data_IF_497579548376
#
_entry.id   IF_497579548376
#
_cell.length_a   1.000
_cell.length_b   1.000
_cell.length_c   1.000
_cell.angle_alpha   90.00
_cell.angle_beta   90.00
_cell.angle_gamma   90.00
#
_symmetry.space_group_name_H-M   'P 1'
#
loop_
_entity.id
_entity.type
_entity.pdbx_description
1 polymer ?
#
# COMPACT_ATOMS: atom_id res chain seq x y z
N UNK A 1 -11.24 -20.30 -25.73
CA UNK A 1 -11.25 -19.33 -24.65
C UNK A 1 -12.36 -18.22 -24.07
N UNK A 2 -12.22 -17.62 -23.56
CA UNK A 2 -14.00 -17.14 -23.29
C UNK A 2 -13.98 -15.65 -24.20
N UNK A 3 -14.68 -15.10 -24.92
CA UNK A 3 -14.67 -13.72 -25.40
C UNK A 3 -15.66 -13.02 -24.72
N UNK A 4 -15.72 -11.91 -24.68
CA UNK A 4 -16.89 -10.75 -24.14
C UNK A 4 -17.42 -10.22 -25.61
N UNK A 5 -18.54 -10.33 -25.88
CA UNK A 5 -19.15 -8.80 -26.74
C UNK A 5 -20.76 -8.62 -26.52
N UNK A 6 -20.91 -7.47 -27.41
CA UNK A 6 -21.53 -6.45 -26.66
C UNK A 6 -22.28 -6.75 -28.34
N UNK A 7 -23.71 -6.59 -28.13
CA UNK A 7 -24.68 -6.34 -28.69
C UNK A 7 -25.20 -5.01 -29.37
N UNK A 8 -25.16 -3.97 -29.94
CA UNK A 8 -25.45 -2.61 -30.25
C UNK A 8 -26.98 -2.57 -30.34
N UNK A 9 -27.79 -3.34 -30.91
CA UNK A 9 -29.26 -4.23 -30.97
C UNK A 9 -29.85 -3.87 -29.64
N UNK A 10 -29.65 -4.96 -28.48
CA UNK A 10 -30.52 -4.93 -27.01
C UNK A 10 -29.36 -4.55 -26.44
N UNK A 11 -28.39 -4.21 -26.37
CA UNK A 11 -27.42 -3.32 -25.71
C UNK A 11 -26.77 -4.52 -24.30
N UNK A 12 -26.50 -5.45 -24.41
CA UNK A 12 -26.19 -6.72 -23.74
C UNK A 12 -24.96 -7.28 -23.53
N UNK A 13 -24.28 -7.53 -22.49
CA UNK A 13 -22.73 -7.70 -22.91
C UNK A 13 -23.17 -9.62 -22.08
N UNK A 14 -22.33 -10.57 -23.13
CA UNK A 14 -22.25 -12.02 -22.65
C UNK A 14 -20.62 -12.27 -23.32
N UNK A 15 -20.54 -13.74 -22.60
CA UNK A 15 -19.39 -14.18 -22.91
C UNK A 15 -19.85 -15.63 -23.84
N UNK A 16 -18.59 -15.87 -24.24
CA UNK A 16 -18.85 -17.00 -25.51
C UNK A 16 -17.51 -17.45 -25.59
N UNK A 17 -17.78 -19.17 -25.15
CA UNK A 17 -16.42 -20.10 -25.47
C UNK A 17 -16.20 -20.31 -26.59
N UNK A 18 -15.26 -19.90 -27.13
CA UNK A 18 -14.84 -20.08 -28.41
C UNK A 18 -13.55 -20.87 -28.82
N UNK A 19 -13.40 -21.10 -29.69
CA UNK A 19 -11.69 -21.80 -30.26
C UNK A 19 -10.96 -20.41 -30.47
N UNK A 20 -9.65 -20.81 -30.47
CA UNK A 20 -8.73 -19.58 -31.19
C UNK A 20 -8.67 -19.78 -32.73
N UNK A 21 -9.07 -20.83 -33.69
CA UNK A 21 -9.41 -20.72 -34.72
C UNK A 21 -10.28 -20.98 -35.17
N UNK A 22 -11.48 -20.82 -34.46
CA UNK A 22 -12.60 -20.57 -34.80
C UNK A 22 -13.31 -19.45 -35.41
N UNK A 23 -14.32 -19.57 -36.21
CA UNK A 23 -14.70 -18.17 -36.66
C UNK A 23 -15.52 -17.64 -35.59
N UNK A 24 -15.60 -15.77 -35.96
CA UNK A 24 -16.19 -15.25 -34.45
C UNK A 24 -17.67 -15.32 -34.69
N UNK A 25 -18.14 -15.37 -33.65
CA UNK A 25 -20.00 -15.22 -33.86
C UNK A 25 -20.33 -13.42 -34.40
N UNK A 26 -21.12 -13.64 -35.22
CA UNK A 26 -21.25 -11.85 -35.78
C UNK A 26 -22.94 -11.78 -34.99
N UNK A 27 -23.11 -12.89 -34.75
CA UNK A 27 -24.96 -12.65 -33.99
C UNK A 27 -25.13 -12.75 -32.84
N UNK A 28 -26.27 -11.79 -32.40
CA UNK A 28 -26.36 -11.68 -30.71
C UNK A 28 -27.43 -13.09 -30.22
N UNK A 29 -27.62 -13.78 -29.18
CA UNK A 29 -27.91 -14.91 -29.12
C UNK A 29 -29.40 -14.46 -29.16
N UNK A 30 -29.83 -13.55 -27.95
CA UNK A 30 -31.03 -12.56 -27.90
C UNK A 30 -31.53 -11.95 -28.94
N UNK A 31 -31.12 -11.59 -29.98
CA UNK A 31 -32.14 -10.56 -30.22
C UNK A 31 -32.04 -10.45 -32.24
N UNK A 32 -30.42 -11.91 -32.26
CA UNK A 32 -30.26 -11.92 -34.04
C UNK A 32 -29.61 -10.73 -34.53
N UNK A 33 -29.27 -9.42 -34.09
CA UNK A 33 -28.52 -8.17 -34.27
C UNK A 33 -27.17 -8.51 -34.33
N UNK A 34 -26.47 -8.04 -35.31
CA UNK A 34 -25.06 -7.80 -35.32
C UNK A 34 -24.01 -7.54 -33.78
N UNK A 35 -23.17 -8.44 -33.36
CA UNK A 35 -22.28 -7.88 -32.43
C UNK A 35 -20.84 -8.27 -32.70
N UNK A 36 -20.24 -7.04 -31.48
CA UNK A 36 -19.02 -6.99 -31.61
C UNK A 36 -18.40 -7.44 -30.44
N UNK A 37 -16.65 -7.74 -30.90
CA UNK A 37 -16.25 -8.48 -29.57
C UNK A 37 -15.29 -7.29 -28.84
N UNK A 38 -15.93 -7.59 -27.51
CA UNK A 38 -15.21 -5.98 -26.61
C UNK A 38 -14.02 -6.76 -25.66
N UNK A 39 -12.76 -6.20 -25.96
CA UNK A 39 -11.84 -6.33 -25.18
C UNK A 39 -12.01 -5.32 -23.83
N UNK A 40 -12.41 -5.60 -22.74
CA UNK A 40 -12.43 -5.17 -21.36
C UNK A 40 -10.75 -5.01 -21.04
N UNK A 41 -10.31 -4.14 -21.22
CA UNK A 41 -9.00 -3.19 -20.58
C UNK A 41 -9.27 -4.15 -19.20
N UNK A 42 -8.14 -4.06 -18.69
CA UNK A 42 -7.76 -4.19 -16.99
C UNK A 42 -8.13 -3.26 -16.53
N UNK A 43 -9.04 -2.48 -15.48
CA UNK A 43 -8.96 -1.52 -14.70
C UNK A 43 -7.82 -2.00 -13.90
N UNK A 44 -6.80 -1.10 -13.84
CA UNK A 44 -5.79 -1.28 -13.15
C UNK A 44 -5.97 0.23 -12.35
N UNK A 45 -6.92 -0.01 -11.16
CA UNK A 45 -6.66 1.44 -9.84
C UNK A 45 -5.27 1.98 -9.52
N UNK A 46 -4.62 2.58 -10.57
CA UNK A 46 -3.40 3.17 -10.38
C UNK A 46 -2.98 3.88 -8.83
N UNK A 47 -3.74 3.94 -7.83
CA UNK A 47 -3.76 4.83 -6.76
C UNK A 47 -4.20 4.51 -5.48
N UNK A 48 -4.85 2.89 -5.33
CA UNK A 48 -4.80 2.65 -3.87
C UNK A 48 -4.23 1.74 -2.97
N UNK A 49 -2.71 1.77 -3.74
CA UNK A 49 -1.77 1.09 -3.15
C UNK A 49 -1.93 -0.53 -3.28
N UNK A 50 -1.01 -1.16 -2.69
CA UNK A 50 -1.03 -3.03 -3.27
C UNK A 50 -1.50 -3.40 -1.74
N UNK A 51 -2.48 -4.42 -2.00
CA UNK A 51 -2.48 -5.19 -0.73
C UNK A 51 -1.55 -6.10 -0.01
N UNK A 52 -1.15 -5.78 1.31
CA UNK A 52 0.33 -6.36 1.74
C UNK A 52 -0.34 -7.78 2.25
N UNK A 53 0.00 -9.09 1.75
CA UNK A 53 -0.45 -10.16 2.74
C UNK A 53 0.27 -10.52 4.19
N UNK A 54 1.42 -9.40 4.20
CA UNK A 54 2.15 -9.85 5.27
C UNK A 54 1.79 -8.90 6.53
N UNK A 55 1.59 -7.76 5.63
CA UNK A 55 0.81 -6.36 6.99
C UNK A 55 -0.63 -7.09 7.32
N UNK A 56 -1.43 -7.39 6.31
CA UNK A 56 -2.74 -7.38 6.78
C UNK A 56 -3.52 -6.26 6.12
N UNK A 57 -3.02 -5.16 5.57
CA UNK A 57 -3.55 -3.85 4.85
C UNK A 57 -2.28 -3.63 3.87
N UNK A 58 -3.74 -2.16 2.61
CA UNK A 58 -3.18 -1.46 1.74
C UNK A 58 -1.91 -1.42 2.11
N UNK A 59 -0.74 -1.37 1.30
CA UNK A 59 0.41 0.17 1.14
C UNK A 59 0.83 0.67 -0.11
N UNK A 60 0.42 1.77 0.46
CA UNK A 60 1.03 3.11 -0.54
C UNK A 60 2.20 2.85 -1.31
N UNK A 61 3.73 2.94 -0.46
CA UNK A 61 4.57 2.89 -1.13
C UNK A 61 6.15 1.89 -0.68
N UNK A 62 7.00 1.42 -1.15
CA UNK A 62 7.59 0.35 -0.64
C UNK A 62 8.47 0.78 0.67
N UNK A 63 8.70 2.22 0.98
CA UNK A 63 9.10 2.59 2.48
C UNK A 63 7.32 2.28 3.52
N UNK A 64 6.99 2.76 3.13
CA UNK A 64 5.37 2.52 3.78
C UNK A 64 5.33 1.08 4.40
N UNK A 65 5.82 0.10 3.63
CA UNK A 65 5.81 -1.25 3.37
C UNK A 65 6.97 -1.73 5.08
N UNK A 66 7.85 -1.09 3.97
CA UNK A 66 9.12 -1.34 5.28
C UNK A 66 8.82 -0.46 6.62
N UNK A 67 8.66 -0.17 6.50
CA UNK A 67 8.20 0.58 8.25
C UNK A 67 6.90 -0.36 8.94
N UNK A 68 5.84 -0.75 8.26
CA UNK A 68 5.10 -1.84 8.34
C UNK A 68 5.51 -3.20 9.05
N UNK A 69 6.62 -3.10 8.56
CA UNK A 69 7.42 -4.44 8.61
C UNK A 69 8.31 -4.77 9.75
N UNK A 70 9.29 -3.35 10.06
CA UNK A 70 10.09 -2.96 11.46
C UNK A 70 9.01 -3.41 12.52
N UNK A 71 7.64 -2.81 12.28
CA UNK A 71 6.86 -2.66 13.40
C UNK A 71 6.24 -4.21 13.61
N UNK A 72 6.16 -4.76 13.02
CA UNK A 72 5.49 -6.03 13.15
C UNK A 72 6.78 -6.77 13.74
N UNK A 73 7.71 -6.88 12.63
CA UNK A 73 8.92 -7.15 13.71
C UNK A 73 9.54 -6.95 14.84
N UNK A 74 9.16 -5.49 15.12
CA UNK A 74 9.00 -5.00 16.76
C UNK A 74 8.29 -6.46 17.79
N UNK A 75 6.97 -6.13 17.11
CA UNK A 75 5.82 -6.58 17.87
C UNK A 75 6.04 -8.06 17.81
N UNK A 76 6.52 -9.05 17.10
CA UNK A 76 6.54 -10.51 16.87
C UNK A 76 7.65 -10.77 17.48
N UNK A 77 9.05 -10.29 17.50
CA UNK A 77 10.17 -10.67 17.76
C UNK A 77 11.25 -10.03 18.80
N UNK A 78 10.39 -9.65 19.67
CA UNK A 78 11.68 -8.45 20.73
C UNK A 78 10.91 -8.01 21.87
N UNK A 79 9.61 -7.98 22.17
CA UNK A 79 8.82 -7.49 23.13
C UNK A 79 9.09 -8.44 24.44
N UNK A 80 9.63 -9.87 24.38
CA UNK A 80 9.15 -10.76 25.25
C UNK A 80 10.91 -10.99 25.80
N UNK A 81 11.80 -9.92 25.70
CA UNK A 81 13.33 -10.49 26.16
C UNK A 81 13.73 -9.01 26.22
N UNK A 82 13.82 -7.86 25.79
CA UNK A 82 14.32 -6.73 25.69
C UNK A 82 13.98 -5.25 26.72
N UNK A 83 12.86 -5.44 27.22
CA UNK A 83 12.61 -3.92 27.87
C UNK A 83 12.52 -2.91 27.54
N UNK A 84 12.59 -1.77 28.29
CA UNK A 84 12.84 -0.03 27.30
C UNK A 84 13.43 -0.33 26.17
N UNK A 85 14.41 -1.21 25.75
CA UNK A 85 15.94 -1.03 24.68
C UNK A 85 14.64 -1.54 23.68
N UNK A 86 13.69 -2.05 23.72
CA UNK A 86 12.76 -2.32 22.04
C UNK A 86 12.05 -1.07 21.96
N UNK A 87 12.00 0.15 21.75
CA UNK A 87 11.34 1.31 21.71
C UNK A 87 11.62 1.69 20.11
N UNK A 88 11.01 2.21 19.28
CA UNK A 88 11.46 2.50 17.73
C UNK A 88 12.70 3.24 17.88
N UNK A 89 13.80 3.60 17.20
CA UNK A 89 15.05 3.78 17.17
C UNK A 89 14.69 5.36 16.87
N UNK A 90 13.81 6.06 16.55
CA UNK A 90 13.56 7.30 16.35
C UNK A 90 13.23 8.03 17.70
N UNK A 91 12.45 7.55 18.44
CA UNK A 91 12.24 7.58 19.86
C UNK A 91 13.47 8.18 20.81
N UNK A 92 14.35 6.76 20.70
CA UNK A 92 15.54 6.83 21.12
C UNK A 92 16.32 8.08 21.04
N UNK A 93 16.29 8.60 19.47
CA UNK A 93 17.46 9.80 19.43
C UNK A 93 16.73 11.01 19.55
N UNK A 94 15.11 11.25 19.60
CA UNK A 94 14.73 12.58 19.94
C UNK A 94 14.66 12.60 21.63
N UNK A 95 15.17 11.45 22.33
CA UNK A 95 15.46 11.08 23.66
C UNK A 95 16.75 12.25 24.23
N UNK A 96 17.66 11.63 23.19
CA UNK A 96 18.79 11.71 23.58
C UNK A 96 18.75 13.33 22.81
N UNK A 97 18.29 13.82 22.33
CA UNK A 97 18.40 14.64 21.43
C UNK A 97 18.06 16.33 22.69
N UNK A 98 16.77 15.63 23.40
CA UNK A 98 16.26 16.05 24.47
C UNK A 98 17.31 16.16 25.76
N UNK A 99 17.57 15.17 25.96
CA UNK A 99 18.72 15.03 27.30
C UNK A 99 19.84 15.90 26.93
N UNK A 100 20.71 16.00 25.69
CA UNK A 100 21.43 17.03 25.50
C UNK A 100 21.45 18.42 25.05
N UNK A 101 19.93 19.00 25.22
CA UNK A 101 19.68 20.12 24.80
C UNK A 101 19.51 20.80 26.43
N UNK A 102 18.84 19.45 27.36
CA UNK A 102 18.58 20.17 28.70
C UNK A 102 19.87 20.40 29.06
N UNK A 103 20.92 19.41 29.20
CA UNK A 103 22.33 19.74 29.43
C UNK A 103 23.25 20.64 29.01
N UNK A 104 22.73 21.67 27.79
CA UNK A 104 23.52 22.62 27.39
C UNK A 104 22.77 23.88 28.08
N UNK A 105 21.53 23.93 28.24
CA UNK A 105 20.66 24.55 28.33
C UNK A 105 20.69 25.14 30.30
N UNK A 106 21.77 23.96 31.31
CA UNK A 106 22.27 23.88 32.33
C UNK A 106 23.31 24.66 32.54
N UNK A 107 24.48 23.78 31.43
CA UNK A 107 26.05 24.91 31.33
C UNK A 107 25.90 26.35 30.94
N UNK A 108 24.78 26.82 30.13
CA UNK A 108 24.53 28.21 29.64
C UNK A 108 23.77 28.99 30.78
N UNK A 109 23.17 28.88 31.57
CA UNK A 109 22.36 28.88 32.69
C UNK A 109 23.41 29.42 34.22
N UNK A 110 24.68 28.57 34.13
CA UNK A 110 25.89 28.49 34.65
C UNK A 110 26.84 29.44 34.59
N UNK A 111 27.34 29.67 32.81
CA UNK A 111 27.65 30.21 32.81
C UNK A 111 27.51 31.80 32.83
N UNK A 112 26.35 32.37 32.48
CA UNK A 112 25.20 33.67 32.59
C UNK A 112 25.42 34.28 34.09
N UNK A 113 25.30 33.08 35.18
CA UNK A 113 25.25 33.45 36.64
C UNK A 113 26.53 34.01 36.78
N UNK A 114 27.74 33.08 35.71
CA UNK A 114 29.29 33.48 36.59
C UNK A 114 29.43 34.73 35.98
N UNK A 115 28.76 35.51 35.06
CA UNK A 115 29.32 36.30 34.41
C UNK A 115 28.52 37.74 35.36
N UNK A 116 27.88 37.50 36.15
CA UNK A 116 26.57 38.59 36.96
C UNK A 116 27.81 38.59 38.62
N UNK A 117 28.35 38.24 38.85
CA UNK A 117 29.54 38.35 39.95
C UNK A 117 31.01 38.91 39.66
#
# INVERSE_FOLDING_TARGET
MTYTFYCEGCGVMYDIVQGVLEEHVHNCPDCGGPTVRRFTVPTVKKNEGFYSHTLGREVSSHEDFEQGLNQLRYETDQSKWLGDAAKPKDEWVERKETALQNRNKRIKDRMDNAQEK
#
